data_IF_537404690889
#
_entry.id   IF_537404690889
#
_cell.length_a   1.000
_cell.length_b   1.000
_cell.length_c   1.000
_cell.angle_alpha   90.00
_cell.angle_beta   90.00
_cell.angle_gamma   90.00
#
_symmetry.space_group_name_H-M   'P 1'
#
loop_
_entity.id
_entity.type
_entity.pdbx_description
1 polymer ?
#
# COMPACT_ATOMS: atom_id res chain seq x y z
N UNK A 1 -51.36 19.61 14.13
CA UNK A 1 -49.83 19.97 13.63
C UNK A 1 -49.80 21.04 12.92
N UNK A 2 -48.85 21.82 13.99
CA UNK A 2 -48.76 23.56 13.48
C UNK A 2 -48.03 23.12 12.01
N UNK A 3 -47.82 24.23 10.80
CA UNK A 3 -47.31 24.39 9.42
C UNK A 3 -46.11 24.53 9.53
N UNK A 4 -45.35 24.25 10.80
CA UNK A 4 -43.82 24.64 11.03
C UNK A 4 -43.29 22.94 11.50
N UNK A 5 -44.16 22.56 12.14
CA UNK A 5 -43.94 20.82 12.40
C UNK A 5 -44.09 19.99 11.39
N UNK A 6 -44.73 20.07 10.28
CA UNK A 6 -44.97 19.46 9.42
C UNK A 6 -43.52 20.04 8.00
N UNK A 7 -43.16 21.00 8.21
CA UNK A 7 -41.76 21.69 7.14
C UNK A 7 -40.53 21.24 8.35
N UNK A 8 -40.38 21.04 9.93
CA UNK A 8 -39.13 20.12 10.54
C UNK A 8 -39.39 18.81 10.22
N UNK A 9 -40.73 17.82 10.23
CA UNK A 9 -40.72 16.96 9.96
C UNK A 9 -40.39 15.99 8.55
N UNK A 10 -40.39 16.77 7.25
CA UNK A 10 -40.41 16.99 6.04
C UNK A 10 -38.83 17.18 5.64
N UNK A 11 -38.18 18.12 6.47
CA UNK A 11 -36.67 18.79 6.26
C UNK A 11 -36.04 17.36 7.34
N UNK A 12 -36.21 16.98 8.28
CA UNK A 12 -35.78 15.56 8.70
C UNK A 12 -35.62 14.40 8.27
N UNK A 13 -36.55 13.96 7.46
CA UNK A 13 -36.91 13.17 6.28
C UNK A 13 -35.88 13.14 5.15
N UNK A 14 -36.33 14.35 5.01
CA UNK A 14 -34.96 14.30 3.22
C UNK A 14 -33.66 14.78 3.54
N UNK A 15 -33.09 14.46 5.03
CA UNK A 15 -31.84 15.04 5.52
C UNK A 15 -31.73 13.57 5.80
N UNK A 16 -32.16 12.46 6.36
CA UNK A 16 -31.97 11.25 6.88
C UNK A 16 -31.47 10.48 6.08
N UNK A 17 -31.11 10.09 4.57
CA UNK A 17 -30.29 9.46 3.85
C UNK A 17 -28.80 10.18 4.38
N UNK A 18 -28.98 11.20 3.96
CA UNK A 18 -27.55 12.11 3.85
C UNK A 18 -27.32 11.42 5.57
N UNK A 19 -27.78 11.36 6.37
CA UNK A 19 -27.16 11.39 7.75
C UNK A 19 -26.62 9.82 7.85
N UNK A 20 -27.05 9.35 8.08
CA UNK A 20 -27.24 7.90 7.17
C UNK A 20 -26.02 7.45 6.55
N UNK A 21 -25.95 7.95 5.15
CA UNK A 21 -24.73 7.80 4.63
C UNK A 21 -22.89 8.51 5.02
N UNK A 22 -23.49 9.91 5.46
CA UNK A 22 -22.45 10.21 6.60
C UNK A 22 -21.87 9.81 8.11
N UNK A 23 -22.91 8.89 8.54
CA UNK A 23 -22.49 7.85 9.74
C UNK A 23 -22.03 5.97 9.01
N UNK A 24 -22.21 6.23 8.18
CA UNK A 24 -22.10 4.98 7.73
C UNK A 24 -20.34 5.30 7.13
N UNK A 25 -20.06 6.24 6.77
CA UNK A 25 -18.55 6.59 6.30
C UNK A 25 -17.83 6.75 7.51
N UNK A 26 -18.18 7.43 8.46
CA UNK A 26 -17.55 7.27 9.76
C UNK A 26 -17.22 6.14 10.05
N UNK A 27 -17.99 5.05 10.16
CA UNK A 27 -17.97 3.86 10.60
C UNK A 27 -17.03 3.22 10.14
N UNK A 28 -17.48 2.91 8.66
CA UNK A 28 -16.23 2.18 7.64
C UNK A 28 -14.90 2.92 7.45
N UNK A 29 -14.86 4.43 7.84
CA UNK A 29 -13.60 4.57 8.37
C UNK A 29 -12.90 3.95 9.54
N UNK A 30 -13.66 4.11 10.25
CA UNK A 30 -13.38 3.26 11.60
C UNK A 30 -12.63 2.18 11.55
N UNK A 31 -13.27 1.41 10.69
CA UNK A 31 -13.18 -0.25 10.06
C UNK A 31 -11.71 -0.29 8.99
N UNK A 32 -12.04 0.08 8.12
CA UNK A 32 -11.11 0.46 6.72
C UNK A 32 -10.08 1.12 6.74
N UNK A 33 -10.04 1.85 7.97
CA UNK A 33 -8.60 2.62 8.45
C UNK A 33 -7.73 1.58 9.17
N UNK A 34 -7.97 0.50 9.58
CA UNK A 34 -7.00 -0.13 9.97
C UNK A 34 -6.99 -1.63 9.92
N UNK A 35 -5.56 -1.54 8.97
CA UNK A 35 -4.79 -2.41 8.53
C UNK A 35 -4.60 -3.71 9.64
N UNK A 36 -4.70 -4.83 9.24
CA UNK A 36 -4.34 -5.87 10.27
C UNK A 36 -2.57 -6.19 10.48
N UNK A 37 -1.95 -5.75 11.15
CA UNK A 37 -0.27 -6.22 11.05
C UNK A 37 -0.15 -7.73 11.14
N UNK A 38 0.95 -7.72 10.04
CA UNK A 38 1.37 -8.97 9.67
C UNK A 38 2.91 -9.01 9.71
N UNK A 39 3.53 -9.49 10.55
CA UNK A 39 5.08 -9.21 11.26
C UNK A 39 5.83 -10.52 9.95
N UNK A 40 6.63 -10.01 9.46
CA UNK A 40 7.44 -10.80 8.71
C UNK A 40 7.69 -12.35 8.93
N UNK A 41 7.33 -13.04 8.13
CA UNK A 41 7.76 -14.44 8.16
C UNK A 41 9.35 -15.11 7.82
N UNK A 42 9.69 -14.62 6.71
CA UNK A 42 10.81 -15.07 6.37
C UNK A 42 11.97 -13.76 6.38
N UNK A 43 13.24 -13.80 6.56
CA UNK A 43 14.09 -12.71 6.20
C UNK A 43 15.37 -13.05 4.82
N UNK A 44 15.89 -12.29 4.67
CA UNK A 44 16.16 -11.88 3.28
C UNK A 44 17.55 -13.30 3.10
N UNK A 45 17.83 -13.83 4.71
CA UNK A 45 18.83 -14.57 4.82
C UNK A 45 18.41 -16.10 4.50
N UNK A 46 17.07 -16.51 4.67
CA UNK A 46 16.45 -17.88 4.27
C UNK A 46 16.51 -17.98 3.29
N UNK A 47 16.51 -16.67 2.12
CA UNK A 47 16.99 -17.07 0.61
C UNK A 47 18.19 -16.94 0.30
N UNK A 48 19.19 -17.18 1.18
CA UNK A 48 20.70 -17.03 1.06
C UNK A 48 21.42 -15.64 0.78
N UNK A 49 20.27 -14.58 0.99
CA UNK A 49 20.64 -13.12 0.44
C UNK A 49 21.61 -12.72 1.79
N UNK A 50 22.66 -11.70 1.61
CA UNK A 50 22.83 -11.20 2.45
C UNK A 50 22.43 -9.81 2.74
N UNK A 51 22.35 -9.27 3.58
CA UNK A 51 21.47 -7.93 4.44
C UNK A 51 21.56 -7.39 5.30
N UNK A 52 21.01 -5.90 5.83
CA UNK A 52 21.57 -5.33 6.89
C UNK A 52 20.13 -4.92 7.27
N UNK A 53 20.07 -4.86 8.66
CA UNK A 53 18.18 -4.42 9.76
C UNK A 53 18.68 -2.86 9.56
N UNK A 54 17.96 -1.95 9.02
CA UNK A 54 17.70 -0.46 9.12
C UNK A 54 16.69 -0.33 9.48
N UNK A 55 16.61 0.60 10.35
CA UNK A 55 15.96 1.95 10.88
C UNK A 55 15.81 3.13 10.01
N UNK A 56 14.22 2.95 9.22
CA UNK A 56 14.47 4.17 8.23
C UNK A 56 13.50 5.57 9.00
N UNK A 57 14.33 6.69 9.67
CA UNK A 57 13.47 7.69 10.27
C UNK A 57 12.61 8.38 9.45
N UNK A 58 11.68 8.75 9.43
CA UNK A 58 9.91 9.41 8.77
C UNK A 58 10.25 11.00 9.41
N UNK A 59 9.90 11.49 8.10
CA UNK A 59 9.69 13.21 8.62
C UNK A 59 8.64 13.56 9.76
N UNK A 60 7.69 12.77 10.10
CA UNK A 60 6.83 12.93 11.47
C UNK A 60 7.34 11.93 12.65
N UNK A 61 8.73 11.82 12.68
CA UNK A 61 9.07 11.02 13.54
C UNK A 61 9.09 9.62 13.95
N UNK A 62 8.11 8.93 13.16
CA UNK A 62 7.78 7.64 13.34
C UNK A 62 9.77 6.83 12.57
N UNK A 63 9.38 5.88 12.45
CA UNK A 63 10.94 4.98 12.07
C UNK A 63 9.84 3.57 11.79
N UNK A 64 10.90 3.54 10.39
CA UNK A 64 10.19 2.23 9.65
C UNK A 64 10.81 1.17 10.24
N UNK A 65 10.89 -0.23 10.91
CA UNK A 65 11.89 -1.35 10.05
C UNK A 65 11.93 -1.55 8.60
N UNK A 66 13.23 -1.41 8.50
CA UNK A 66 13.73 -2.38 6.96
C UNK A 66 14.98 -3.21 6.84
N UNK A 67 14.88 -3.78 5.09
CA UNK A 67 16.07 -4.54 4.99
C UNK A 67 16.89 -3.68 3.74
N UNK A 68 18.02 -3.64 4.06
CA UNK A 68 19.10 -3.42 3.08
C UNK A 68 19.44 -4.54 2.61
N UNK A 69 19.68 -4.97 1.36
CA UNK A 69 20.32 -5.77 0.36
C UNK A 69 21.12 -5.64 -0.71
N UNK A 70 22.13 -5.75 -0.76
CA UNK A 70 23.26 -5.25 -1.25
C UNK A 70 22.75 -6.24 -2.77
N UNK A 71 23.26 -5.26 -3.97
CA UNK A 71 23.59 -5.98 -4.97
C UNK A 71 24.52 -7.20 -5.21
N UNK A 72 23.98 -8.10 -6.50
CA UNK A 72 25.38 -9.06 -6.60
C UNK A 72 26.64 -8.30 -6.93
N UNK A 73 27.13 -8.61 -6.21
CA UNK A 73 29.03 -8.15 -6.15
C UNK A 73 29.55 -6.84 -5.37
N UNK A 74 28.25 -6.40 -4.41
CA UNK A 74 28.63 -5.69 -3.35
C UNK A 74 29.09 -4.47 -4.11
N UNK A 75 29.09 -3.65 -5.26
CA UNK A 75 29.96 -2.81 -6.10
C UNK A 75 28.85 -1.34 -5.43
N UNK A 76 29.41 -0.08 -5.48
CA UNK A 76 28.49 1.35 -6.12
C UNK A 76 27.92 0.85 -6.75
N UNK A 77 26.40 1.13 -6.71
CA UNK A 77 25.45 0.54 -8.09
C UNK A 77 24.22 1.61 -7.65
N UNK A 78 22.92 1.01 -8.92
CA UNK A 78 21.33 1.91 -8.63
C UNK A 78 21.44 0.71 -7.41
N UNK A 79 19.84 1.69 -6.72
CA UNK A 79 19.45 1.40 -5.83
C UNK A 79 18.13 1.28 -6.04
N UNK A 80 17.01 0.65 -5.28
CA UNK A 80 15.55 0.16 -5.69
C UNK A 80 14.45 0.34 -4.05
N UNK A 81 13.92 1.30 -3.90
CA UNK A 81 13.18 1.46 -2.51
C UNK A 81 12.30 0.41 -2.88
N UNK A 82 11.45 -0.28 -1.96
CA UNK A 82 10.46 -1.50 -2.37
C UNK A 82 9.53 -0.91 -1.47
N UNK A 83 8.11 -0.87 -1.61
CA UNK A 83 6.93 -0.93 -0.76
C UNK A 83 6.06 -1.83 -1.10
N UNK A 84 5.66 -2.66 0.06
CA UNK A 84 4.58 -3.93 0.16
C UNK A 84 2.92 -2.60 -0.11
N UNK A 85 1.76 -3.64 -0.15
CA UNK A 85 0.81 -3.30 -0.02
C UNK A 85 0.09 -3.20 1.11
N UNK A 86 -1.38 -3.47 0.98
CA UNK A 86 -2.06 -2.81 2.36
C UNK A 86 -1.94 -4.71 2.73
N UNK A 87 -2.36 -4.20 3.90
CA UNK A 87 -2.10 -5.75 5.15
C UNK A 87 -1.08 -6.95 4.23
N UNK A 88 0.07 -6.18 4.24
CA UNK A 88 1.09 -6.97 3.75
C UNK A 88 2.61 -6.16 4.48
N UNK A 89 3.84 -7.21 4.25
CA UNK A 89 5.00 -7.35 4.51
C UNK A 89 6.11 -7.00 3.96
N UNK A 90 7.46 -6.47 4.26
CA UNK A 90 8.68 -6.63 3.92
C UNK A 90 9.02 -7.89 2.83
N UNK A 91 8.45 -8.97 3.89
CA UNK A 91 8.93 -10.43 3.44
C UNK A 91 8.20 -10.94 1.80
N UNK A 92 7.14 -10.15 1.68
CA UNK A 92 6.40 -10.32 0.61
C UNK A 92 7.12 -9.73 -1.07
N UNK A 93 8.40 -8.74 -0.77
CA UNK A 93 8.97 -8.34 -1.50
C UNK A 93 10.10 -8.89 -1.97
N UNK A 94 10.94 -10.53 -0.74
CA UNK A 94 11.80 -11.00 -1.17
C UNK A 94 12.18 -11.53 -2.25
N UNK A 95 11.06 -12.12 -3.56
CA UNK A 95 10.94 -12.70 -4.55
C UNK A 95 11.42 -11.66 -5.56
N UNK A 96 11.08 -10.15 -5.32
CA UNK A 96 11.26 -8.74 -6.19
C UNK A 96 12.79 -8.75 -5.78
N UNK A 97 13.35 -8.98 -4.46
CA UNK A 97 14.83 -8.45 -4.01
C UNK A 97 15.27 -9.60 -5.03
N UNK A 98 15.00 -10.74 -4.88
CA UNK A 98 16.10 -11.74 -5.54
C UNK A 98 16.22 -11.52 -7.18
N UNK A 99 15.39 -11.11 -8.33
CA UNK A 99 15.64 -10.68 -9.24
C UNK A 99 16.50 -9.43 -9.54
N UNK A 100 16.01 -8.09 -8.36
CA UNK A 100 16.94 -6.80 -8.69
C UNK A 100 17.92 -6.89 -8.13
N UNK A 101 18.58 -7.78 -7.57
CA UNK A 101 19.80 -7.85 -7.12
C UNK A 101 20.39 -8.76 -7.93
N UNK A 102 20.25 -9.35 -8.58
CA UNK A 102 20.89 -10.42 -9.67
C UNK A 102 20.77 -9.51 -10.71
N UNK A 103 19.93 -8.74 -11.41
CA UNK A 103 20.13 -7.48 -12.11
C UNK A 103 20.93 -6.11 -11.48
N UNK A 104 22.08 -6.56 -10.60
CA UNK A 104 22.90 -5.30 -10.28
C UNK A 104 22.25 -4.32 -9.50
N UNK A 105 20.87 -3.80 -8.88
CA UNK A 105 20.38 -3.24 -8.00
C UNK A 105 20.77 -3.30 -6.42
N UNK A 106 20.88 -2.64 -5.71
CA UNK A 106 20.65 -2.49 -4.35
C UNK A 106 19.09 -2.70 -3.86
N UNK A 107 18.93 -2.84 -2.89
CA UNK A 107 17.01 -3.30 -2.39
C UNK A 107 16.89 -2.67 -1.55
N UNK A 108 16.08 -1.65 -0.93
CA UNK A 108 15.99 -0.89 0.90
C UNK A 108 14.49 -1.56 0.58
N UNK A 109 13.84 -2.44 1.19
CA UNK A 109 12.57 -3.12 1.57
C UNK A 109 12.38 -2.47 3.35
N UNK A 110 10.47 -1.95 3.51
CA UNK A 110 10.49 -1.47 4.54
C UNK A 110 9.09 -2.01 4.72
N UNK A 111 8.93 -2.15 5.87
CA UNK A 111 7.21 -2.26 6.63
C UNK A 111 6.72 -0.82 7.13
N UNK A 112 5.80 -0.54 5.76
CA UNK A 112 4.69 0.62 6.32
C UNK A 112 4.48 0.96 7.25
N UNK A 113 3.93 1.87 7.61
CA UNK A 113 3.30 1.84 9.31
C UNK A 113 1.74 1.27 9.40
N UNK A 114 2.10 0.73 10.33
CA UNK A 114 0.59 0.33 10.87
C UNK A 114 0.94 -1.22 9.98
N UNK A 115 1.58 -1.44 8.85
CA UNK A 115 1.76 -2.69 8.48
C UNK A 115 3.06 -3.63 8.88
N UNK A 116 2.80 -4.71 8.85
CA UNK A 116 4.38 -5.80 9.23
C UNK A 116 4.84 -5.83 10.88
N UNK A 117 6.08 -5.81 11.03
CA UNK A 117 6.36 -5.29 11.84
C UNK A 117 6.11 -3.84 12.74
N UNK A 118 5.64 -2.68 11.90
CA UNK A 118 5.80 -1.52 12.00
C UNK A 118 4.40 -1.50 12.92
N UNK A 119 3.79 -1.45 14.28
CA UNK A 119 3.07 -1.37 14.94
C UNK A 119 2.78 0.45 14.99
N UNK A 120 1.59 1.30 14.77
CA UNK A 120 1.66 2.39 14.92
C UNK A 120 -0.08 2.55 15.36
N UNK A 121 -0.32 3.83 16.17
CA UNK A 121 -1.51 4.23 16.97
C UNK A 121 -2.19 4.77 15.63
N UNK A 122 -1.46 5.54 14.74
CA UNK A 122 -2.07 6.62 14.11
C UNK A 122 -2.96 6.04 13.06
N UNK A 123 -4.35 6.27 13.00
CA UNK A 123 -5.53 5.71 12.01
C UNK A 123 -6.31 7.15 11.67
N UNK A 124 -7.20 7.20 10.41
CA UNK A 124 -6.87 5.73 9.36
C UNK A 124 -5.78 6.36 8.79
N UNK A 125 -4.96 4.96 8.52
CA UNK A 125 -3.66 4.72 7.11
C UNK A 125 -4.01 4.89 5.64
N UNK A 126 -3.99 6.27 5.08
CA UNK A 126 -3.87 6.09 3.81
C UNK A 126 -3.04 6.27 2.28
N UNK A 127 -3.09 6.46 1.44
CA UNK A 127 -2.38 6.64 0.09
C UNK A 127 -1.21 7.38 0.62
N UNK A 128 -1.81 8.81 1.48
CA UNK A 128 -0.87 9.92 1.65
C UNK A 128 0.36 9.22 2.91
N UNK A 129 0.14 8.20 3.31
CA UNK A 129 0.70 7.91 4.64
C UNK A 129 1.80 6.80 3.85
N UNK A 130 1.71 6.05 2.90
CA UNK A 130 2.32 5.01 2.33
C UNK A 130 2.90 6.09 1.49
N UNK A 131 3.01 7.34 1.03
CA UNK A 131 3.68 7.89 -0.10
C UNK A 131 4.81 8.72 0.87
N UNK A 132 4.72 8.89 2.00
CA UNK A 132 5.43 9.28 2.93
C UNK A 132 6.85 8.38 3.23
N UNK A 133 6.20 7.80 3.51
CA UNK A 133 7.16 5.95 4.18
C UNK A 133 7.51 5.71 3.00
N UNK A 134 7.31 5.37 1.61
CA UNK A 134 8.30 5.27 0.32
C UNK A 134 9.04 6.87 -0.04
N UNK A 135 8.90 7.95 0.50
CA UNK A 135 9.62 8.74 0.18
C UNK A 135 11.16 8.70 1.25
N UNK A 136 10.14 8.12 2.36
CA UNK A 136 11.47 7.89 3.73
C UNK A 136 12.16 7.13 3.04
N UNK A 137 11.63 5.88 2.84
CA UNK A 137 12.56 4.66 2.36
C UNK A 137 13.27 4.71 1.13
N UNK A 138 12.93 5.88 0.15
CA UNK A 138 14.08 6.32 -0.77
C UNK A 138 14.93 7.22 -0.37
N UNK A 139 14.67 8.04 0.61
CA UNK A 139 15.75 9.28 1.19
C UNK A 139 16.75 8.37 1.97
N UNK A 140 16.35 7.21 3.01
CA UNK A 140 17.76 6.48 3.69
C UNK A 140 17.87 5.53 2.41
N UNK A 141 17.62 5.19 1.36
CA UNK A 141 18.22 5.04 -0.19
C UNK A 141 19.14 5.50 -0.48
N UNK A 142 19.07 6.69 -0.92
CA UNK A 142 19.78 7.82 -1.50
C UNK A 142 20.89 7.90 -0.77
N UNK A 143 20.42 8.35 0.63
CA UNK A 143 21.84 8.58 1.78
C UNK A 143 23.17 7.53 1.85
N UNK A 144 22.76 6.73 1.28
CA UNK A 144 24.29 5.73 1.17
C UNK A 144 24.94 5.76 0.49
N UNK A 145 26.27 5.16 0.69
CA UNK A 145 27.57 5.56 -0.05
C UNK A 145 27.94 5.06 -1.24
N UNK A 146 26.96 3.58 -0.98
CA UNK A 146 26.79 2.68 -2.13
C UNK A 146 26.25 2.96 -3.05
N UNK A 147 24.62 3.81 -2.95
CA UNK A 147 24.10 3.90 -4.05
C UNK A 147 24.34 5.26 -4.72
N UNK A 148 24.48 4.78 -6.01
CA UNK A 148 24.38 5.72 -7.08
C UNK A 148 23.40 6.82 -7.92
N UNK A 149 22.47 6.09 -7.37
CA UNK A 149 20.90 6.35 -7.97
C UNK A 149 19.90 5.55 -7.67
N UNK A 150 18.69 6.28 -7.02
CA UNK A 150 17.71 5.70 -6.46
C UNK A 150 16.50 6.01 -7.45
N UNK A 151 15.38 4.52 -7.70
CA UNK A 151 13.98 4.53 -7.83
C UNK A 151 13.28 4.30 -6.93
N UNK A 152 11.86 4.30 -7.29
CA UNK A 152 10.92 3.43 -6.23
C UNK A 152 9.93 2.51 -6.76
N UNK A 153 10.06 1.51 -6.06
CA UNK A 153 8.93 0.08 -6.91
C UNK A 153 7.95 0.04 -5.46
N UNK A 154 6.79 0.05 -6.04
CA UNK A 154 5.45 -0.32 -5.27
C UNK A 154 4.88 -1.27 -5.78
N UNK A 155 4.06 -1.86 -5.07
CA UNK A 155 2.66 -2.56 -5.28
C UNK A 155 1.53 -2.28 -4.52
N UNK A 156 0.49 -2.41 -5.46
CA UNK A 156 -1.03 -1.87 -4.92
C UNK A 156 -0.87 -0.56 -3.90
N UNK A 157 -1.63 -0.34 -2.54
CA UNK A 157 -1.14 0.80 -1.92
C UNK A 157 0.37 1.46 -2.06
N UNK A 158 1.26 0.31 -1.97
CA UNK A 158 2.68 1.09 -2.22
C UNK A 158 3.23 1.53 -3.57
N UNK A 159 2.24 1.25 -4.53
CA UNK A 159 2.42 1.38 -6.12
C UNK A 159 1.59 2.94 -6.22
N UNK A 160 0.73 3.23 -4.97
CA UNK A 160 0.46 4.59 -5.17
C UNK A 160 1.35 5.60 -4.43
N UNK A 161 1.87 4.73 -3.45
CA UNK A 161 2.80 5.58 -2.56
C UNK A 161 4.15 5.65 -3.06
N UNK A 162 4.99 5.26 -4.22
CA UNK A 162 6.08 5.49 -5.17
C UNK A 162 5.54 6.10 -5.78
N UNK A 163 4.97 6.71 -6.59
CA UNK A 163 4.24 7.62 -7.47
C UNK A 163 3.97 8.86 -6.22
N UNK A 164 3.31 9.13 -5.66
CA UNK A 164 3.28 10.20 -4.99
C UNK A 164 4.58 10.51 -4.34
N UNK A 165 5.26 9.68 -3.80
CA UNK A 165 6.88 10.15 -3.84
C UNK A 165 7.35 10.84 -4.34
N UNK A 166 7.38 10.04 -6.17
CA UNK A 166 8.30 10.53 -7.29
C UNK A 166 7.50 12.05 -7.45
N UNK A 167 6.49 12.36 -7.30
CA UNK A 167 5.70 13.46 -7.07
C UNK A 167 6.07 14.52 -6.21
N UNK A 168 6.84 14.13 -4.82
CA UNK A 168 7.25 14.67 -4.15
C UNK A 168 8.59 15.06 -4.09
N UNK A 169 9.47 14.44 -4.78
CA UNK A 169 10.99 14.53 -4.55
C UNK A 169 11.14 13.89 -6.56
N UNK A 170 11.29 15.13 -6.78
CA UNK A 170 12.31 15.17 -8.24
C UNK A 170 13.70 14.65 -8.17
N UNK A 171 14.39 13.91 -7.52
CA UNK A 171 15.41 13.28 -7.40
C UNK A 171 15.34 11.57 -7.99
N UNK A 172 13.77 11.53 -7.21
CA UNK A 172 13.58 9.42 -7.51
C UNK A 172 13.82 9.53 -9.27
N UNK A 173 14.57 8.56 -9.67
CA UNK A 173 14.96 9.13 -11.16
C UNK A 173 13.97 7.93 -11.62
N UNK A 174 13.48 6.77 -11.15
CA UNK A 174 12.58 6.13 -11.81
C UNK A 174 11.35 5.63 -11.05
N UNK A 175 10.16 5.29 -11.31
CA UNK A 175 9.03 4.65 -10.34
C UNK A 175 8.60 3.21 -11.19
N UNK A 176 8.37 2.36 -10.29
CA UNK A 176 7.46 1.61 -11.23
C UNK A 176 6.46 0.76 -10.34
N UNK A 177 5.08 0.76 -10.96
CA UNK A 177 4.28 0.96 -10.24
C UNK A 177 2.93 -0.12 -10.53
N UNK A 178 3.37 -1.14 -9.42
CA UNK A 178 2.40 -2.42 -9.98
C UNK A 178 1.39 -2.88 -9.42
N UNK A 179 -0.15 -3.13 -10.17
CA UNK A 179 -0.81 -2.99 -9.67
C UNK A 179 -2.05 -1.98 -9.10
N UNK A 180 -1.41 -0.52 -9.61
CA UNK A 180 -1.20 0.65 -9.19
C UNK A 180 -3.10 0.32 -9.07
N UNK A 181 -4.00 1.32 -8.02
CA UNK A 181 -5.10 1.95 -8.01
C UNK A 181 -4.95 2.95 -8.47
N UNK A 182 -5.54 3.69 -9.28
CA UNK A 182 -5.60 5.31 -9.95
C UNK A 182 -6.32 6.19 -8.64
N UNK A 183 -7.17 6.05 -8.46
CA UNK A 183 -8.06 7.18 -7.68
C UNK A 183 -8.56 6.48 -6.53
N UNK A 184 -8.66 7.44 -5.55
CA UNK A 184 -8.78 7.10 -3.66
C UNK A 184 -10.11 6.61 -4.15
N UNK A 185 -11.39 7.56 -4.07
CA UNK A 185 -12.77 7.15 -4.41
C UNK A 185 -12.98 5.83 -5.27
N UNK A 186 -12.39 5.48 -6.33
CA UNK A 186 -12.39 4.32 -6.87
C UNK A 186 -12.58 2.73 -6.28
N UNK A 187 -10.92 3.31 -5.54
CA UNK A 187 -10.53 2.19 -4.54
C UNK A 187 -11.60 2.14 -3.58
N UNK A 188 -12.32 3.12 -2.79
CA UNK A 188 -13.36 3.13 -2.28
C UNK A 188 -14.33 2.49 -2.89
N UNK A 189 -14.72 2.66 -4.07
CA UNK A 189 -16.07 1.80 -4.57
C UNK A 189 -15.66 0.43 -4.77
N UNK A 190 -14.20 0.17 -5.26
CA UNK A 190 -13.92 -1.30 -5.37
C UNK A 190 -13.88 -2.16 -4.16
N UNK A 191 -13.44 -1.57 -3.49
CA UNK A 191 -13.66 -1.97 -1.80
C UNK A 191 -15.46 -2.41 -1.34
N UNK A 192 -16.52 -1.67 -1.83
CA UNK A 192 -17.82 -1.66 -1.53
C UNK A 192 -17.74 -2.80 -2.42
N UNK A 193 -17.05 -3.18 -3.58
CA UNK A 193 -17.62 -4.35 -4.31
C UNK A 193 -16.97 -5.84 -3.81
N UNK A 194 -15.71 -5.78 -2.94
CA UNK A 194 -15.01 -7.19 -2.63
C UNK A 194 -15.60 -7.16 -1.47
N UNK A 195 -16.51 -6.27 -0.54
CA UNK A 195 -17.05 -6.44 0.87
C UNK A 195 -18.52 -7.27 0.21
N UNK A 196 -18.91 -7.09 -1.07
CA UNK A 196 -20.03 -7.54 -2.02
C UNK A 196 -20.96 -6.70 -1.30
N UNK A 197 -20.93 -5.63 -1.04
CA UNK A 197 -22.62 -4.81 -0.42
C UNK A 197 -23.64 -4.55 -1.43
N UNK A 198 -24.63 -4.68 -0.92
CA UNK A 198 -26.12 -4.67 -2.02
C UNK A 198 -26.25 -3.07 -2.15
N UNK A 199 -25.38 -2.62 -2.76
CA UNK A 199 -25.55 -1.02 -3.45
C UNK A 199 -25.57 -1.39 -5.07
N UNK A 200 -26.13 -0.93 -5.69
CA UNK A 200 -26.03 -0.55 -7.18
C UNK A 200 -25.71 0.70 -7.43
N UNK A 201 -24.83 0.96 -8.38
CA UNK A 201 -23.74 1.50 -8.98
C UNK A 201 -24.32 3.05 -8.98
N UNK A 202 -25.73 3.87 -8.89
CA UNK A 202 -26.21 4.73 -8.93
C UNK A 202 -25.94 5.20 -7.17
N UNK A 203 -26.17 4.38 -6.22
CA UNK A 203 -25.88 4.47 -5.07
C UNK A 203 -24.60 4.59 -4.72
N UNK A 204 -23.74 3.36 -4.97
CA UNK A 204 -22.48 2.94 -4.48
C UNK A 204 -21.18 4.10 -5.14
N UNK A 205 -21.67 4.46 -6.31
CA UNK A 205 -20.65 5.69 -6.88
C UNK A 205 -20.70 7.32 -5.79
N UNK A 206 -21.82 7.77 -5.17
CA UNK A 206 -21.86 9.20 -4.76
C UNK A 206 -21.37 8.51 -2.98
N UNK A 207 -21.70 7.05 -2.34
CA UNK A 207 -21.12 7.05 -1.01
C UNK A 207 -20.03 6.95 -1.21
N UNK A 208 -19.32 6.21 -2.39
CA UNK A 208 -17.71 5.98 -2.11
C UNK A 208 -17.09 7.09 -2.15
N UNK A 209 -17.71 8.23 -2.64
CA UNK A 209 -16.73 9.37 -3.31
C UNK A 209 -17.31 10.24 -1.38
N UNK A 210 -18.31 10.53 -1.02
CA UNK A 210 -18.51 10.71 0.56
C UNK A 210 -17.88 10.02 1.29
N UNK A 211 -17.51 8.67 1.33
CA UNK A 211 -16.88 7.98 2.48
C UNK A 211 -15.54 8.05 2.13
N UNK A 212 -14.81 8.52 0.69
CA UNK A 212 -13.42 8.51 0.83
C UNK A 212 -13.09 10.15 1.18
N UNK A 213 -13.99 11.15 1.37
CA UNK A 213 -13.44 12.02 1.79
C UNK A 213 -13.63 12.27 3.50
N UNK A 214 -14.27 11.59 3.94
CA UNK A 214 -15.13 11.62 5.22
C UNK A 214 -13.43 10.47 5.78
N UNK A 215 -13.41 9.43 5.09
CA UNK A 215 -11.80 8.60 5.29
C UNK A 215 -10.79 9.52 5.57
N UNK A 216 -10.68 10.54 4.62
CA UNK A 216 -9.40 11.38 4.68
C UNK A 216 -9.06 12.66 5.76
N UNK A 217 -10.18 13.07 5.90
CA UNK A 217 -10.50 14.08 6.83
C UNK A 217 -9.23 14.16 7.96
N UNK A 218 -9.91 13.30 8.58
CA UNK A 218 -8.51 13.12 9.68
C UNK A 218 -6.93 13.35 9.66
N UNK A 219 -6.78 12.80 8.67
CA UNK A 219 -5.43 13.19 7.97
C UNK A 219 -4.91 15.02 7.45
N UNK A 220 -5.94 15.51 7.17
CA UNK A 220 -5.74 16.25 6.20
C UNK A 220 -5.75 16.40 4.70
N UNK A 221 -5.88 15.48 4.48
CA UNK A 221 -5.96 15.02 2.46
C UNK A 221 -7.09 15.30 2.10
N UNK A 222 -6.80 15.67 0.92
CA UNK A 222 -7.72 16.31 -0.10
C UNK A 222 -8.00 15.05 -1.06
N UNK A 223 -8.50 14.87 -1.86
CA UNK A 223 -8.26 13.31 -2.99
C UNK A 223 -7.84 13.65 -4.17
N UNK A 224 -7.42 14.80 -4.08
CA UNK A 224 -6.15 14.79 -5.70
C UNK A 224 -4.70 14.97 -5.05
N UNK A 225 -4.43 15.27 -3.66
CA UNK A 225 -2.95 14.67 -2.86
C UNK A 225 -2.93 13.55 -2.65
N UNK A 226 -3.62 12.68 -2.55
CA UNK A 226 -3.64 11.05 -2.91
C UNK A 226 -3.90 10.45 -4.34
N UNK A 227 -4.36 11.13 -5.08
CA UNK A 227 -4.47 10.52 -6.34
C UNK A 227 -3.24 10.62 -7.13
N UNK A 228 -3.09 9.05 -7.86
CA UNK A 228 -1.71 8.66 -8.09
C UNK A 228 -1.85 9.18 -9.79
N UNK A 229 -3.33 9.39 -10.58
CA UNK A 229 -3.73 10.04 -11.42
C UNK A 229 -3.48 11.47 -11.25
N UNK A 230 -3.80 12.48 -10.35
CA UNK A 230 -2.94 13.86 -9.69
C UNK A 230 -1.19 13.47 -10.08
N UNK A 231 -0.70 12.76 -9.38
CA UNK A 231 0.46 12.84 -9.03
C UNK A 231 1.15 12.51 -10.22
N UNK A 232 0.77 11.60 -11.02
CA UNK A 232 1.55 11.45 -11.82
C UNK A 232 1.76 12.21 -13.32
N UNK A 233 0.88 13.31 -13.43
CA UNK A 233 1.30 14.59 -13.86
C UNK A 233 2.51 15.65 -13.24
N UNK A 234 3.04 15.24 -11.92
CA UNK A 234 3.73 16.16 -11.79
C UNK A 234 5.39 15.37 -11.22
N UNK A 235 5.22 14.18 -11.64
CA UNK A 235 6.60 13.19 -11.69
C UNK A 235 7.53 14.08 -13.10
N UNK A 236 8.34 13.97 -12.73
CA UNK A 236 9.46 14.54 -13.67
C UNK A 236 10.16 12.97 -14.51
N UNK A 237 10.38 12.08 -13.64
CA UNK A 237 11.15 10.65 -13.72
C UNK A 237 10.56 9.78 -14.61
N UNK A 238 10.93 8.87 -15.51
CA UNK A 238 9.80 7.76 -16.35
C UNK A 238 8.93 6.91 -15.01
N UNK A 239 8.10 6.64 -15.53
CA UNK A 239 7.27 5.58 -15.07
C UNK A 239 7.01 4.03 -15.86
N UNK A 240 7.21 2.89 -14.95
CA UNK A 240 6.51 1.80 -15.40
C UNK A 240 5.34 1.63 -14.80
N UNK A 241 4.07 1.25 -15.47
CA UNK A 241 3.12 0.81 -14.91
C UNK A 241 3.06 -0.62 -15.38
N UNK A 242 2.54 -1.41 -14.55
CA UNK A 242 2.55 -3.02 -14.60
C UNK A 242 1.01 -3.49 -14.02
N UNK A 243 0.39 -4.18 -14.51
CA UNK A 243 -0.64 -4.61 -14.06
C UNK A 243 -0.80 -5.92 -14.60
N UNK A 244 -2.31 -6.89 -14.38
CA UNK A 244 -2.59 -8.20 -14.92
C UNK A 244 -3.71 -7.72 -15.39
N UNK A 245 -4.27 -8.89 -16.02
CA UNK A 245 -5.63 -8.66 -16.83
C UNK A 245 -6.41 -9.63 -15.90
N UNK A 246 -6.44 -10.71 -14.98
CA UNK A 246 -6.94 -11.37 -13.90
C UNK A 246 -6.68 -11.00 -13.29
N UNK A 247 -6.41 -9.56 -12.40
CA UNK A 247 -6.68 -8.66 -11.33
C UNK A 247 -7.89 -8.59 -10.82
N UNK A 248 -8.61 -8.75 -9.45
CA UNK A 248 -10.16 -9.01 -9.20
C UNK A 248 -10.22 -7.64 -8.12
N UNK A 249 -8.58 -7.28 -7.41
CA UNK A 249 -8.77 -6.50 -6.07
C UNK A 249 -8.48 -5.34 -6.51
N UNK A 250 -7.76 -5.04 -7.50
CA UNK A 250 -7.41 -3.68 -8.61
C UNK A 250 -7.77 -4.04 -9.84
N UNK A 251 -8.90 -3.46 -10.72
CA UNK A 251 -9.09 -4.22 -11.65
C UNK A 251 -8.21 -3.53 -12.82
N UNK A 252 -7.76 -3.94 -13.99
CA UNK A 252 -7.19 -3.64 -15.15
C UNK A 252 -7.44 -2.27 -15.72
N UNK A 253 -8.85 -1.88 -15.19
CA UNK A 253 -9.60 -0.87 -15.69
C UNK A 253 -8.98 0.61 -15.41
N UNK A 254 -8.05 0.18 -13.67
CA UNK A 254 -7.12 1.49 -13.07
C UNK A 254 -5.85 1.65 -14.18
N UNK A 255 -5.04 0.48 -14.79
CA UNK A 255 -3.95 0.75 -15.46
C UNK A 255 -4.88 1.74 -16.97
N UNK A 256 -5.81 1.14 -17.28
CA UNK A 256 -6.33 2.23 -18.63
C UNK A 256 -6.04 3.76 -17.96
N UNK A 257 -6.54 3.90 -16.84
CA UNK A 257 -6.91 4.86 -16.34
C UNK A 257 -5.74 5.56 -16.27
N UNK A 258 -5.07 5.24 -15.56
CA UNK A 258 -3.33 5.91 -15.45
C UNK A 258 -2.40 6.06 -16.79
N UNK A 259 -3.07 5.11 -17.68
CA UNK A 259 -2.06 5.11 -19.08
C UNK A 259 -2.52 6.01 -20.00
N UNK A 260 -3.98 6.47 -19.98
CA UNK A 260 -4.15 7.69 -20.72
C UNK A 260 -3.89 8.92 -20.39
N UNK A 261 -2.81 9.05 -19.46
CA UNK A 261 -1.44 10.39 -19.10
C UNK A 261 -0.75 10.04 -20.00
N UNK A 262 -0.23 9.00 -20.81
CA UNK A 262 0.69 8.67 -21.68
C UNK A 262 0.65 9.88 -22.90
N UNK A 263 1.62 10.66 -22.91
CA UNK A 263 1.81 11.81 -23.67
C UNK A 263 1.07 13.24 -23.47
N UNK A 264 0.44 13.05 -22.29
CA UNK A 264 -0.02 14.13 -21.39
C UNK A 264 1.16 14.51 -20.33
N UNK A 265 1.75 14.14 -20.08
CA UNK A 265 2.65 14.51 -19.12
C UNK A 265 4.44 14.58 -19.52
N UNK A 266 5.17 15.14 -19.61
CA UNK A 266 6.73 15.64 -19.41
C UNK A 266 7.31 14.45 -19.38
N UNK A 267 7.10 13.34 -19.03
CA UNK A 267 7.90 12.08 -19.12
C UNK A 267 7.50 10.88 -19.66
N UNK A 268 8.36 10.09 -19.95
CA UNK A 268 7.69 8.60 -20.39
C UNK A 268 6.80 7.78 -19.30
N UNK A 269 5.76 7.01 -20.16
CA UNK A 269 4.78 6.08 -19.12
C UNK A 269 5.01 5.05 -20.19
N UNK A 270 5.65 3.85 -19.35
CA UNK A 270 5.94 2.59 -20.22
C UNK A 270 4.65 2.22 -19.58
N UNK A 271 3.96 1.30 -20.30
CA UNK A 271 2.78 0.15 -19.68
C UNK A 271 3.59 -1.08 -19.94
N UNK A 272 3.26 -2.36 -19.00
CA UNK A 272 3.51 -3.85 -19.09
C UNK A 272 1.63 -4.23 -18.73
N UNK A 273 1.30 -5.37 -19.57
CA UNK A 273 -0.28 -5.82 -19.12
C UNK A 273 0.23 -7.25 -18.76
N UNK A 274 -0.22 -7.80 -18.48
CA UNK A 274 0.39 -9.26 -18.16
C UNK A 274 -1.00 -10.04 -17.85
N UNK A 275 -0.95 -10.95 -19.43
CA UNK A 275 -2.00 -11.90 -19.35
C UNK A 275 -2.65 -13.11 -18.31
N UNK A 276 -3.66 -12.54 -17.70
CA UNK A 276 -3.97 -14.24 -17.05
C UNK A 276 -3.67 -13.95 -15.45
N UNK A 277 -2.33 -12.30 -15.22
CA UNK A 277 -1.89 -11.86 -14.39
C UNK A 277 -2.68 -11.60 -13.32
N UNK A 278 -2.79 -11.78 -12.24
CA UNK A 278 -3.73 -11.77 -10.74
C UNK A 278 -3.17 -10.28 -10.07
N UNK A 279 -3.49 -9.72 -9.04
CA UNK A 279 -3.43 -8.61 -8.54
C UNK A 279 -1.81 -8.97 -7.57
N UNK A 280 -1.83 -9.81 -6.89
CA UNK A 280 -0.09 -10.02 -6.28
C UNK A 280 0.41 -11.13 -7.38
N UNK A 281 1.68 -11.70 -7.19
CA UNK A 281 2.40 -12.14 -8.13
C UNK A 281 3.16 -12.71 -9.28
N UNK A 282 2.99 -11.11 -9.64
CA UNK A 282 3.41 -10.78 -10.80
C UNK A 282 4.63 -10.92 -11.61
N UNK A 283 5.68 -11.16 -10.13
CA UNK A 283 7.05 -11.61 -10.29
C UNK A 283 7.37 -12.70 -10.42
N UNK A 284 6.49 -13.81 -10.79
CA UNK A 284 6.29 -15.08 -11.39
C UNK A 284 6.43 -14.92 -12.44
N UNK A 285 6.05 -13.60 -13.08
CA UNK A 285 6.07 -14.09 -15.02
C UNK A 285 7.46 -13.50 -15.59
N UNK A 286 8.13 -14.46 -16.27
CA UNK A 286 9.52 -14.30 -16.74
C UNK A 286 9.46 -12.25 -17.16
N UNK A 287 8.30 -12.43 -18.03
CA UNK A 287 7.90 -10.88 -18.66
C UNK A 287 8.13 -10.03 -17.93
N UNK A 288 7.93 -10.04 -16.47
CA UNK A 288 7.32 -8.90 -15.28
C UNK A 288 9.08 -9.04 -14.87
N UNK A 289 9.77 -10.07 -14.84
CA UNK A 289 11.01 -9.48 -14.34
C UNK A 289 12.24 -9.12 -15.26
N UNK A 290 12.26 -9.04 -16.89
CA UNK A 290 12.82 -8.77 -17.75
C UNK A 290 12.62 -7.37 -17.90
N UNK A 291 11.22 -7.07 -17.79
CA UNK A 291 10.94 -5.70 -18.29
C UNK A 291 10.95 -4.70 -17.09
N UNK A 292 10.54 -5.13 -16.16
CA UNK A 292 11.20 -4.28 -14.60
C UNK A 292 12.84 -4.05 -14.80
N UNK A 293 13.40 -5.09 -14.75
CA UNK A 293 14.82 -4.70 -14.38
C UNK A 293 15.62 -4.31 -15.43
N UNK A 294 15.05 -4.31 -17.26
CA UNK A 294 15.55 -3.48 -18.31
C UNK A 294 15.26 -2.23 -18.55
N UNK A 295 13.74 -2.15 -17.43
CA UNK A 295 13.12 -0.23 -17.87
C UNK A 295 14.36 0.34 -15.99
N UNK A 296 14.53 -0.64 -15.25
CA UNK A 296 15.29 0.35 -14.23
C UNK A 296 16.49 0.26 -14.73
N UNK A 297 17.37 -0.26 -15.38
CA UNK A 297 18.51 -0.09 -15.94
C UNK A 297 18.54 0.77 -16.75
N UNK A 298 17.97 0.99 -17.47
CA UNK A 298 17.55 2.13 -18.83
C UNK A 298 17.26 3.56 -18.05
N UNK A 299 16.90 3.56 -16.84
CA UNK A 299 16.64 4.60 -16.88
C UNK A 299 17.61 5.36 -15.34
N UNK A 300 18.28 4.22 -14.33
CA UNK A 300 19.32 4.56 -13.59
C UNK A 300 20.75 4.19 -14.21
N UNK A 301 21.09 3.83 -14.77
CA UNK A 301 22.46 3.10 -15.27
C UNK A 301 22.88 1.97 -14.61
N UNK A 302 23.75 2.05 -14.29
CA UNK A 302 24.40 0.68 -13.26
C UNK A 302 25.59 0.05 -14.17
N UNK A 303 25.76 -1.22 -13.56
CA UNK A 303 27.08 -2.05 -14.02
C UNK A 303 26.88 -2.95 -15.54
N UNK A 304 25.48 -2.90 -15.49
CA UNK A 304 24.81 -4.35 -16.70
C UNK A 304 23.91 -3.50 -18.32
N UNK A 305 24.39 -3.85 -18.73
CA UNK A 305 23.17 -2.91 -20.06
C UNK A 305 22.14 -3.66 -19.81
N UNK A 306 20.80 -2.75 -20.30
CA UNK A 306 19.55 -3.21 -19.83
C UNK A 306 18.97 -4.16 -20.46
N UNK A 307 19.48 -5.05 -21.25
CA UNK A 307 19.24 -6.29 -21.52
C UNK A 307 19.80 -7.23 -20.59
N UNK A 308 20.88 -6.92 -20.50
CA UNK A 308 21.77 -8.30 -19.47
C UNK A 308 21.04 -8.18 -18.41
N UNK A 309 20.33 -6.92 -17.49
CA UNK A 309 19.90 -6.69 -16.10
C UNK A 309 18.45 -7.57 -16.78
N UNK A 310 17.66 -7.45 -17.85
CA UNK A 310 16.74 -8.15 -18.07
C UNK A 310 17.04 -9.54 -17.85
N UNK A 311 18.12 -9.98 -18.49
CA UNK A 311 17.91 -11.33 -19.17
C UNK A 311 18.69 -12.12 -17.80
N UNK A 312 19.19 -11.46 -16.66
CA UNK A 312 19.80 -11.93 -15.44
C UNK A 312 18.63 -11.66 -14.47
N UNK A 313 18.03 -10.53 -14.44
CA UNK A 313 15.99 -10.89 -13.82
C UNK A 313 15.47 -11.70 -14.40
N UNK A 314 15.61 -12.03 -15.65
CA UNK A 314 13.86 -13.02 -15.72
C UNK A 314 14.93 -14.42 -15.40
N UNK A 315 16.08 -15.05 -15.72
CA UNK A 315 16.57 -16.37 -15.43
C UNK A 315 16.76 -16.55 -13.67
N UNK A 316 16.35 -15.40 -12.79
CA UNK A 316 15.89 -15.91 -11.27
C UNK A 316 14.46 -16.87 -11.44
N UNK A 317 14.44 -18.08 -10.33
CA UNK A 317 13.19 -17.95 -10.63
C UNK A 317 12.33 -17.64 -8.53
N UNK A 318 12.04 -16.75 -9.55
CA UNK A 318 11.32 -16.04 -8.22
C UNK A 318 9.77 -16.26 -8.17
N UNK A 319 9.69 -17.48 -7.29
CA UNK A 319 7.76 -18.07 -7.02
C UNK A 319 7.50 -17.45 -5.70
N UNK A 320 5.85 -17.34 -5.07
CA UNK A 320 5.78 -16.91 -4.23
C UNK A 320 6.01 -18.10 -3.15
N UNK A 321 6.82 -17.52 -2.06
CA UNK A 321 6.78 -17.75 -1.05
C UNK A 321 5.91 -18.76 0.48
N UNK A 322 5.57 -19.68 0.31
CA UNK A 322 4.11 -20.13 0.82
C UNK A 322 4.03 -19.36 2.17
N UNK A 323 5.18 -19.26 2.99
CA UNK A 323 4.57 -18.29 4.87
C UNK A 323 4.65 -17.17 4.01
N UNK A 324 4.34 -16.51 3.07
CA UNK A 324 4.35 -15.31 2.62
C UNK A 324 3.54 -14.85 2.07
N UNK A 325 2.13 -16.03 1.58
CA UNK A 325 1.28 -15.63 1.06
C UNK A 325 0.05 -14.69 1.57
N UNK A 326 -0.15 -13.68 1.36
CA UNK A 326 -1.12 -13.00 2.02
C UNK A 326 -2.86 -13.89 2.52
N UNK A 327 -2.97 -14.37 3.53
CA UNK A 327 -4.53 -14.35 3.23
C UNK A 327 -5.45 -13.05 3.07
N UNK A 328 -6.99 -13.47 2.52
CA UNK A 328 -7.41 -12.41 2.03
C UNK A 328 -7.42 -11.21 3.47
N UNK A 329 -7.81 -9.79 2.83
CA UNK A 329 -7.85 -8.78 4.14
C UNK A 329 -9.44 -8.79 4.11
N UNK A 330 -9.26 -8.27 5.48
CA UNK A 330 -10.26 -8.11 6.33
C UNK A 330 -11.51 -7.54 5.42
N UNK A 331 -11.53 -6.96 4.55
CA UNK A 331 -12.56 -6.44 3.76
C UNK A 331 -13.28 -7.64 2.71
N UNK A 332 -11.88 -8.35 1.80
CA UNK A 332 -12.36 -9.58 1.04
C UNK A 332 -12.66 -10.80 2.23
N UNK A 333 -12.65 -10.88 2.92
CA UNK A 333 -13.32 -11.87 4.42
C UNK A 333 -14.89 -11.25 4.50
N UNK A 334 -15.05 -10.04 4.04
CA UNK A 334 -16.29 -9.71 4.68
C UNK A 334 -17.42 -10.93 4.04
N UNK A 335 -18.82 -11.00 4.51
CA UNK A 335 -20.00 -12.35 4.13
C UNK A 335 -20.46 -11.98 3.22
N UNK A 336 -20.92 -11.06 2.63
CA UNK A 336 -21.80 -10.16 1.47
C UNK A 336 -22.79 -9.62 2.03
N UNK A 337 -23.47 -9.01 1.58
CA UNK A 337 -25.09 -8.38 1.06
C UNK A 337 -25.02 -7.20 2.32
N UNK A 338 -26.05 -7.45 3.06
CA UNK A 338 -26.31 -6.97 4.43
C UNK A 338 -25.99 -7.29 5.42
N UNK A 339 -25.22 -8.34 5.40
CA UNK A 339 -24.38 -8.79 6.70
C UNK A 339 -23.31 -8.06 6.68
N UNK A 340 -22.75 -7.89 5.59
CA UNK A 340 -21.17 -6.74 5.42
C UNK A 340 -21.64 -5.64 5.74
N UNK A 341 -22.55 -4.93 5.00
CA UNK A 341 -23.10 -3.59 5.31
C UNK A 341 -23.43 -3.10 6.72
N UNK A 342 -23.84 -4.50 7.93
CA UNK A 342 -23.98 -4.55 8.92
C UNK A 342 -22.33 -3.78 10.23
N UNK A 343 -22.04 -5.08 9.65
CA UNK A 343 -20.83 -5.04 10.22
C UNK A 343 -19.55 -4.31 10.06
N UNK A 344 -19.70 -3.49 8.70
CA UNK A 344 -19.14 -2.33 8.24
C UNK A 344 -19.75 -1.28 8.77
N UNK A 345 -21.02 -1.21 8.93
CA UNK A 345 -21.38 0.01 9.56
C UNK A 345 -21.68 -0.51 11.19
N UNK A 346 -21.48 -0.76 12.16
CA UNK A 346 -21.03 -1.17 13.62
C UNK A 346 -19.53 -1.08 13.39
N UNK A 347 -19.70 -0.12 14.94
CA UNK A 347 -18.47 0.30 15.92
C UNK A 347 -17.69 -0.74 16.13
N UNK A 348 -16.22 -0.22 15.55
CA UNK A 348 -15.35 -1.48 15.83
C UNK A 348 -15.17 -1.93 16.95
N UNK A 349 -15.51 -3.19 17.04
CA UNK A 349 -15.21 -3.81 18.77
C UNK A 349 -14.55 -3.14 19.30
N UNK A 350 -14.34 -3.32 20.84
CA UNK A 350 -12.98 -3.06 21.45
C UNK A 350 -11.72 -4.29 21.52
N UNK A 351 -11.91 -5.23 20.88
CA UNK A 351 -10.87 -5.88 20.42
C UNK A 351 -10.35 -5.67 19.83
N UNK A 352 -10.88 -4.69 18.52
CA UNK A 352 -10.03 -4.07 17.25
C UNK A 352 -9.23 -2.56 17.98
N UNK A 353 -9.25 -2.50 19.13
CA UNK A 353 -8.36 -0.89 19.80
C UNK A 353 -7.33 -1.75 20.62
N UNK A 354 -7.65 -3.29 21.30
CA UNK A 354 -7.03 -3.57 22.10
C UNK A 354 -5.85 -4.53 21.78
N UNK A 355 -5.94 -5.33 20.36
CA UNK A 355 -5.49 -6.44 19.58
C UNK A 355 -4.21 -5.99 19.08
N UNK A 356 -3.58 -4.29 18.74
CA UNK A 356 -2.85 -3.83 18.34
C UNK A 356 -1.56 -3.33 19.72
N UNK A 357 -1.93 -3.39 20.65
CA UNK A 357 -1.72 -2.89 21.88
C UNK A 357 -0.85 -4.42 22.92
N UNK A 358 -0.75 -5.60 22.89
CA UNK A 358 0.35 -6.58 23.21
C UNK A 358 1.29 -6.66 22.23
N UNK A 359 2.70 -6.22 22.99
CA UNK A 359 3.76 -6.66 22.69
C UNK A 359 4.10 -8.44 22.73
N UNK A 360 4.51 -8.93 21.83
CA UNK A 360 4.32 -10.15 22.45
C UNK A 360 5.54 -10.44 23.33
N UNK A 361 5.21 -10.87 24.32
CA UNK A 361 6.22 -10.77 25.66
C UNK A 361 6.08 -10.08 26.87
N UNK A 362 5.01 -9.81 26.95
CA UNK A 362 4.39 -8.96 28.34
C UNK A 362 4.02 -10.12 29.16
N UNK A 363 4.56 -10.00 30.32
CA UNK A 363 3.78 -10.92 31.55
C UNK A 363 2.11 -10.65 32.13
N UNK A 364 1.86 -11.28 32.12
CA UNK A 364 0.67 -11.20 32.41
C UNK A 364 0.08 -10.47 33.76
N UNK A 365 -0.14 -9.51 33.84
CA UNK A 365 -0.25 -8.64 34.95
C UNK A 365 -1.40 -9.41 36.09
N UNK A 366 -0.60 -10.66 36.46
CA UNK A 366 -1.57 -10.86 37.76
C UNK A 366 -1.20 -9.64 39.47
N UNK A 367 -1.31 -8.93 38.76
CA UNK A 367 -1.47 -7.84 40.07
C UNK A 367 -2.29 -7.42 40.31
N UNK A 368 -3.64 -7.65 40.10
CA UNK A 368 -4.67 -6.78 40.14
C UNK A 368 -5.90 -7.82 41.27
N UNK A 369 -5.36 -8.70 41.63
CA UNK A 369 -5.96 -9.83 42.31
C UNK A 369 -5.53 -9.61 43.96
N UNK A 370 -4.39 -9.02 44.00
CA UNK A 370 -4.10 -8.91 45.56
C UNK A 370 -4.01 -7.73 46.35
N UNK A 371 -4.68 -6.46 45.62
CA UNK A 371 -4.92 -5.62 46.03
C UNK A 371 -6.51 -5.11 47.00
N UNK A 372 -7.10 -6.43 46.56
CA UNK A 372 -8.44 -6.73 47.25
C UNK A 372 -8.40 -7.43 48.69
N UNK A 373 -7.15 -8.06 49.21
CA UNK A 373 -7.56 -8.46 50.10
C UNK A 373 -6.43 -8.67 51.15
N UNK A 374 -5.89 -7.16 51.28
CA UNK A 374 -5.14 -5.90 52.28
C UNK A 374 -6.56 -5.05 52.98
N UNK A 375 -7.37 -5.16 52.49
CA UNK A 375 -8.39 -4.03 53.06
C UNK A 375 -9.67 -4.79 53.36
N UNK A 376 -9.79 -6.09 54.03
CA UNK A 376 -10.66 -6.56 54.55
C UNK A 376 -10.14 -7.61 56.01
N UNK A 377 -9.12 -6.88 56.45
CA UNK A 377 -8.81 -7.51 57.66
C UNK A 377 -8.50 -6.19 58.96
#
# INVERSE_FOLDING_TARGET
MTILRRAGILAAIAAAPLALAYRFAILYRGRAGHPTPRPPQLTPADLGMPFEEVKVPTTDGLTLPGWFVPADGGRVGPGVALVHGWESARDRLLPMIQFLRAAGFHCLAVDVRGHGANLVEILPITAGEFGADALAAWRALDARPDVSSGAVLGHSMGAIGAILAAAAEPRIAAVVATSSPADPWRLTRQTFRLARLPFPDAVAYPLAWLTTRVYLRPRGHRVADISATAALRRIGAPVLLVHGTADTVVPVAHLDRLARLTGLTGHPIEQLVIDGGQHSWLYEFPVYRRTVASFLARALGGPLAPDEAGARAEAVDARRLPDTVRPPTQIEQEPGGFRSLARLAAPPGRNLRDGAHRPAGAPADDAAADLGRELAG
#
